data_IF_950526798730
#
_entry.id   IF_950526798730
#
_cell.length_a   1.000
_cell.length_b   1.000
_cell.length_c   1.000
_cell.angle_alpha   90.00
_cell.angle_beta   90.00
_cell.angle_gamma   90.00
#
_symmetry.space_group_name_H-M   'P 1'
#
loop_
_entity.id
_entity.type
_entity.pdbx_description
1 polymer ?
#
# COMPACT_ATOMS: atom_id res chain seq x y z
N UNK A 1 -5.94 -26.13 14.99
CA UNK A 1 -5.88 -25.56 13.45
C UNK A 1 -7.22 -25.20 13.04
N UNK A 2 -8.17 -26.15 13.19
CA UNK A 2 -9.33 -26.01 12.57
C UNK A 2 -10.05 -24.95 12.93
N UNK A 3 -9.74 -24.27 13.37
CA UNK A 3 -10.75 -22.87 14.99
C UNK A 3 -10.51 -21.42 14.05
N UNK A 4 -8.60 -21.79 12.98
CA UNK A 4 -8.80 -20.41 12.81
C UNK A 4 -8.91 -19.93 11.35
N UNK A 5 -9.28 -21.38 10.61
CA UNK A 5 -9.78 -21.60 9.42
C UNK A 5 -11.55 -21.49 9.51
N UNK A 6 -12.12 -21.92 10.58
CA UNK A 6 -13.94 -21.36 10.87
C UNK A 6 -13.89 -19.72 11.37
N UNK A 7 -12.95 -19.15 11.74
CA UNK A 7 -13.44 -17.90 11.68
C UNK A 7 -12.65 -17.08 10.91
N UNK A 8 -12.50 -17.75 9.47
CA UNK A 8 -11.93 -16.89 8.26
C UNK A 8 -12.76 -17.56 7.20
N UNK A 9 -13.98 -18.66 7.42
CA UNK A 9 -14.67 -19.12 6.48
C UNK A 9 -15.42 -17.98 5.54
N UNK A 10 -15.65 -17.47 6.34
CA UNK A 10 -16.80 -16.04 5.48
C UNK A 10 -15.90 -15.30 4.39
N UNK A 11 -14.89 -15.37 4.42
CA UNK A 11 -14.00 -14.52 3.44
C UNK A 11 -13.06 -15.68 2.47
N UNK A 12 -13.09 -16.64 2.72
CA UNK A 12 -12.68 -17.90 1.84
C UNK A 12 -13.77 -18.25 0.29
N UNK A 13 -14.89 -17.97 0.69
CA UNK A 13 -15.81 -17.82 -0.55
C UNK A 13 -16.21 -16.52 -1.14
N UNK A 14 -15.55 -15.07 -0.72
CA UNK A 14 -15.61 -13.95 -1.43
C UNK A 14 -15.32 -14.11 -2.89
N UNK A 15 -15.00 -14.83 -3.39
CA UNK A 15 -15.09 -14.88 -4.90
C UNK A 15 -16.09 -14.96 -5.79
N UNK A 16 -16.62 -16.35 -4.98
CA UNK A 16 -17.92 -16.87 -5.10
C UNK A 16 -19.56 -16.11 -5.21
N UNK A 17 -19.12 -14.95 -4.36
CA UNK A 17 -19.98 -13.71 -4.11
C UNK A 17 -20.33 -12.92 -5.12
N UNK A 18 -18.67 -12.05 -4.88
CA UNK A 18 -18.66 -10.77 -5.76
C UNK A 18 -16.93 -10.86 -6.75
N UNK A 19 -18.25 -10.53 -7.73
CA UNK A 19 -17.45 -9.93 -9.42
C UNK A 19 -15.87 -9.39 -9.11
N UNK A 20 -15.21 -10.11 -10.20
CA UNK A 20 -13.62 -9.78 -9.99
C UNK A 20 -12.74 -10.04 -9.18
N UNK A 21 -13.50 -10.54 -8.06
CA UNK A 21 -12.45 -11.31 -6.81
C UNK A 21 -12.04 -12.58 -7.27
N UNK A 22 -10.76 -12.59 -6.81
CA UNK A 22 -9.88 -13.60 -7.36
C UNK A 22 -10.05 -14.57 -6.29
N UNK A 23 -10.23 -16.16 -6.60
CA UNK A 23 -10.52 -17.85 -5.63
C UNK A 23 -8.60 -17.42 -4.70
N UNK A 24 -7.53 -16.39 -4.88
CA UNK A 24 -6.88 -16.58 -3.90
C UNK A 24 -6.00 -15.32 -3.52
N UNK A 25 -5.24 -15.45 -2.60
CA UNK A 25 -4.08 -14.17 -1.35
C UNK A 25 -3.36 -13.85 -2.49
N UNK A 26 -3.46 -13.70 -3.69
CA UNK A 26 -2.35 -13.16 -4.31
C UNK A 26 -1.89 -11.62 -4.23
N UNK A 27 -3.47 -11.11 -4.44
CA UNK A 27 -3.19 -9.92 -4.67
C UNK A 27 -2.66 -8.97 -3.20
N UNK A 28 -3.61 -9.78 -2.10
CA UNK A 28 -2.93 -9.64 -0.73
C UNK A 28 -1.42 -9.26 -0.51
N UNK A 29 -0.81 -10.71 -0.81
CA UNK A 29 0.21 -11.05 -0.41
C UNK A 29 1.04 -10.49 -1.02
N UNK A 30 1.04 -10.00 -2.74
CA UNK A 30 2.10 -9.26 -3.40
C UNK A 30 2.58 -7.46 -2.38
N UNK A 31 0.64 -7.12 -2.02
CA UNK A 31 0.99 -5.89 -1.49
C UNK A 31 1.45 -5.90 0.00
N UNK A 32 2.08 -7.02 0.70
CA UNK A 32 2.11 -6.92 1.84
C UNK A 32 3.84 -7.71 1.77
N UNK A 33 3.95 -7.95 0.70
CA UNK A 33 5.38 -8.31 0.63
C UNK A 33 6.42 -7.79 0.72
N UNK A 34 6.12 -6.26 0.53
CA UNK A 34 7.01 -5.39 0.87
C UNK A 34 7.42 -4.82 2.02
N UNK A 35 6.51 -4.67 2.71
CA UNK A 35 6.95 -4.53 4.26
C UNK A 35 7.44 -5.83 4.85
N UNK A 36 7.14 -7.12 4.55
CA UNK A 36 7.56 -8.23 5.23
C UNK A 36 9.14 -8.16 5.11
N UNK A 37 9.50 -8.08 3.44
CA UNK A 37 10.76 -7.86 3.39
C UNK A 37 11.15 -6.71 4.10
N UNK A 38 10.88 -5.37 4.08
CA UNK A 38 11.60 -4.57 5.32
C UNK A 38 11.96 -5.00 6.39
N UNK A 39 11.14 -5.71 7.44
CA UNK A 39 11.02 -5.95 8.28
C UNK A 39 11.97 -7.24 8.32
N UNK A 40 12.16 -7.98 7.69
CA UNK A 40 13.16 -8.95 7.54
C UNK A 40 14.44 -8.80 7.79
N UNK A 41 14.84 -7.77 6.39
CA UNK A 41 16.06 -7.06 6.15
C UNK A 41 16.79 -6.38 7.19
N UNK A 42 15.75 -5.30 7.47
CA UNK A 42 16.23 -3.92 8.61
C UNK A 42 15.71 -3.92 10.04
N UNK A 43 14.96 -5.35 9.95
CA UNK A 43 14.81 -5.66 11.86
C UNK A 43 13.76 -4.77 12.09
N UNK A 44 12.82 -3.85 11.32
CA UNK A 44 11.83 -2.76 11.44
C UNK A 44 12.07 -1.68 12.31
N UNK A 45 10.91 -1.45 13.27
CA UNK A 45 11.85 -0.25 13.84
C UNK A 45 11.45 0.01 15.70
N UNK A 46 12.26 0.72 16.27
CA UNK A 46 12.07 0.85 17.57
C UNK A 46 11.31 2.54 18.06
N UNK A 47 10.82 2.78 17.30
CA UNK A 47 10.25 4.29 17.71
C UNK A 47 8.91 4.12 17.02
N UNK A 48 8.22 4.64 17.41
CA UNK A 48 6.79 4.71 17.07
C UNK A 48 7.08 5.94 16.03
N UNK A 49 7.76 6.91 15.99
CA UNK A 49 7.74 7.84 14.75
C UNK A 49 8.74 7.22 13.53
N UNK A 50 9.13 6.30 14.00
CA UNK A 50 10.01 5.38 12.80
C UNK A 50 8.75 4.39 12.09
N UNK A 51 8.05 3.82 12.72
CA UNK A 51 7.15 3.13 12.69
C UNK A 51 5.78 4.07 11.43
N UNK A 52 5.17 4.87 12.23
CA UNK A 52 4.81 5.75 11.42
C UNK A 52 5.51 6.26 9.58
N UNK A 53 6.78 6.71 9.76
CA UNK A 53 7.48 7.14 8.62
C UNK A 53 7.34 5.55 7.90
N UNK A 54 7.52 4.38 8.26
CA UNK A 54 7.81 2.89 7.28
C UNK A 54 6.44 2.86 7.26
N UNK A 55 5.53 2.56 7.94
CA UNK A 55 3.65 2.63 6.98
C UNK A 55 3.70 3.88 6.47
N UNK A 56 3.78 5.08 6.44
CA UNK A 56 3.38 6.06 5.49
C UNK A 56 4.13 5.80 4.02
N UNK A 57 5.69 5.75 3.57
CA UNK A 57 6.37 4.87 3.12
C UNK A 57 5.80 3.90 2.09
N UNK A 58 5.30 2.95 2.62
CA UNK A 58 4.85 1.56 2.45
C UNK A 58 3.10 2.22 1.63
N UNK A 59 2.87 3.04 2.62
CA UNK A 59 1.30 3.31 1.56
C UNK A 59 1.79 4.38 0.11
N UNK A 60 2.65 4.91 0.34
CA UNK A 60 2.94 5.76 -0.42
C UNK A 60 3.04 4.97 -2.09
N UNK A 61 3.73 3.90 -1.66
CA UNK A 61 4.61 3.30 -2.73
C UNK A 61 3.57 2.34 -3.46
N UNK A 62 2.59 1.55 -2.42
CA UNK A 62 1.65 0.74 -2.92
C UNK A 62 0.63 1.64 -3.58
N UNK A 63 0.04 2.82 -3.24
CA UNK A 63 -0.66 3.76 -3.87
C UNK A 63 0.10 3.96 -5.54
N UNK A 64 0.91 4.21 -5.24
CA UNK A 64 1.16 5.31 -7.03
C UNK A 64 1.89 4.15 -7.83
N UNK A 65 2.07 2.82 -7.25
CA UNK A 65 2.41 1.58 -8.19
C UNK A 65 1.56 1.06 -8.42
N UNK A 66 -0.23 1.06 -7.90
CA UNK A 66 -1.87 0.85 -8.38
C UNK A 66 -2.19 1.63 -9.27
N UNK A 67 -1.51 3.27 -9.25
CA UNK A 67 -1.91 4.30 -10.24
C UNK A 67 -0.96 3.96 -11.00
N UNK A 68 -0.05 3.18 -11.81
CA UNK A 68 1.02 3.45 -12.61
C UNK A 68 1.63 4.56 -12.33
N UNK A 69 2.08 5.19 -11.28
CA UNK A 69 2.68 6.24 -11.10
C UNK A 69 4.32 6.27 -10.49
N UNK A 70 4.92 6.58 -11.11
CA UNK A 70 6.66 7.06 -10.46
C UNK A 70 6.61 7.13 -9.14
N UNK A 71 7.02 6.47 -7.97
CA UNK A 71 7.18 6.56 -6.88
C UNK A 71 8.39 7.41 -6.83
N UNK A 72 9.23 7.26 -7.41
CA UNK A 72 10.74 8.51 -7.02
C UNK A 72 10.14 9.96 -7.38
N UNK A 73 9.97 9.64 -8.34
CA UNK A 73 9.24 11.04 -8.83
C UNK A 73 8.55 11.88 -7.78
N UNK A 74 7.58 11.39 -7.42
CA UNK A 74 6.61 11.37 -6.62
C UNK A 74 7.32 12.19 -5.13
N UNK A 75 8.48 11.32 -4.66
CA UNK A 75 8.86 11.64 -3.28
C UNK A 75 9.75 13.04 -3.67
N UNK A 76 10.13 13.51 -5.22
CA UNK A 76 10.94 14.16 -5.26
C UNK A 76 10.24 15.89 -5.27
N UNK A 77 9.41 15.58 -6.25
CA UNK A 77 8.00 16.24 -6.37
C UNK A 77 7.62 16.73 -4.36
N UNK A 78 7.19 16.23 -3.76
CA UNK A 78 6.53 16.13 -2.18
C UNK A 78 7.74 16.91 -1.58
N UNK A 79 9.47 16.65 -1.80
CA UNK A 79 10.32 16.80 -1.05
C UNK A 79 10.30 18.45 -1.37
N UNK A 80 10.73 18.87 -2.85
CA UNK A 80 10.64 20.20 -3.76
C UNK A 80 9.34 20.84 -3.00
N UNK A 81 8.44 20.92 -3.06
CA UNK A 81 7.00 21.76 -2.28
C UNK A 81 7.30 21.66 -1.39
N UNK A 82 7.38 20.94 -0.42
CA UNK A 82 7.95 21.28 1.16
C UNK A 82 8.65 22.17 1.13
N UNK A 83 10.26 22.05 0.68
CA UNK A 83 11.48 22.81 0.79
C UNK A 83 10.75 24.16 0.48
N UNK A 84 9.83 23.94 -0.46
CA UNK A 84 9.49 25.64 -1.41
C UNK A 84 8.49 26.48 -0.96
N UNK A 85 7.81 25.47 0.00
CA UNK A 85 6.41 26.37 1.01
C UNK A 85 5.44 26.32 -0.51
N UNK A 86 5.65 25.30 -1.94
CA UNK A 86 4.56 25.04 -2.81
C UNK A 86 3.48 24.21 -2.77
N UNK A 87 2.45 23.57 -3.21
CA UNK A 87 1.36 22.94 -3.50
C UNK A 87 2.03 21.89 -3.65
N UNK A 88 1.88 20.37 -2.12
CA UNK A 88 2.50 19.36 -2.49
C UNK A 88 1.18 18.10 -3.52
N UNK A 89 2.29 17.27 -3.95
CA UNK A 89 1.14 16.11 -4.92
C UNK A 89 0.36 15.44 -3.61
N UNK A 90 -0.39 15.50 -4.83
CA UNK A 90 -1.77 14.63 -4.43
C UNK A 90 -1.38 13.16 -4.28
N UNK A 91 -1.55 12.23 -3.39
CA UNK A 91 -1.48 10.97 -3.44
C UNK A 91 -2.62 10.15 -3.81
N UNK A 92 -3.77 10.46 -3.95
CA UNK A 92 -5.40 10.19 -4.69
C UNK A 92 -4.60 10.69 -5.90
N UNK A 93 -5.52 9.47 -6.64
CA UNK A 93 -5.31 9.58 -8.46
C UNK A 93 -6.54 11.34 -8.48
N UNK A 94 -5.91 11.89 -9.44
CA UNK A 94 -6.75 13.04 -9.66
C UNK A 94 -7.74 12.31 -10.46
N UNK A 95 -9.00 12.97 -10.46
CA UNK A 95 -10.23 12.56 -11.34
C UNK A 95 -9.62 12.51 -12.99
N UNK A 96 -9.79 11.37 -13.86
CA UNK A 96 -9.63 11.05 -15.22
C UNK A 96 -10.73 12.71 -15.83
N UNK A 97 -9.88 13.80 -16.12
CA UNK A 97 -10.59 14.40 -17.14
C UNK A 97 -11.64 14.43 -18.17
N UNK A 98 -12.82 13.75 -17.76
CA UNK A 98 -14.00 13.48 -18.43
C UNK A 98 -13.50 13.61 -20.26
N UNK A 99 -13.28 12.61 -21.18
CA UNK A 99 -13.15 12.38 -21.92
C UNK A 99 -14.23 11.88 -22.85
#
# INVERSE_FOLDING_TARGET
>A
MCNAILRREPSLWTFARVEGVEPTNNAAERELRHAVLYRKISGGTRSERGSRFVERMLTVRASLRRQGRNVFQFLVDACTAHNHGTQLPSLLPQSPASA
#
